data_IF_606385402251
#
_entry.id   IF_606385402251
#
_cell.length_a   1.000
_cell.length_b   1.000
_cell.length_c   1.000
_cell.angle_alpha   90.00
_cell.angle_beta   90.00
_cell.angle_gamma   90.00
#
_symmetry.space_group_name_H-M   'P 1'
#
loop_
_entity.id
_entity.type
_entity.pdbx_description
1 polymer ?
#
# COMPACT_ATOMS: atom_id res chain seq x y z
N UNK A 1 7.38 41.63 37.97
CA UNK A 1 6.32 41.99 35.94
C UNK A 1 7.71 41.64 35.44
N UNK A 2 7.66 39.96 35.49
CA UNK A 2 9.16 39.46 34.77
C UNK A 2 8.23 38.42 33.69
N UNK A 3 8.70 38.12 32.99
CA UNK A 3 8.02 37.72 31.39
C UNK A 3 8.35 36.18 31.54
N UNK A 4 7.63 35.06 31.78
CA UNK A 4 8.20 33.42 31.71
C UNK A 4 7.91 33.01 30.76
N UNK A 5 6.98 33.56 29.75
CA UNK A 5 6.67 32.81 28.29
C UNK A 5 8.24 32.96 27.04
N UNK A 6 9.12 33.74 27.69
CA UNK A 6 10.47 33.27 27.11
C UNK A 6 11.18 31.94 27.17
N UNK A 7 11.39 31.38 27.86
CA UNK A 7 12.64 30.63 27.95
C UNK A 7 11.75 29.56 27.89
N UNK A 8 10.68 29.37 28.12
CA UNK A 8 9.98 27.87 27.55
C UNK A 8 9.82 27.97 26.11
N UNK A 9 9.75 29.11 25.78
CA UNK A 9 9.46 28.84 24.06
C UNK A 9 11.42 28.85 23.83
N UNK A 10 12.05 28.93 23.87
CA UNK A 10 13.85 28.88 23.78
C UNK A 10 13.64 27.43 23.99
N UNK A 11 13.19 26.63 24.86
CA UNK A 11 13.70 25.41 25.91
C UNK A 11 13.15 24.74 24.41
N UNK A 12 11.47 25.05 23.63
CA UNK A 12 11.00 24.09 23.05
C UNK A 12 11.33 24.17 21.73
N UNK A 13 12.10 25.52 21.20
CA UNK A 13 12.58 25.70 19.90
C UNK A 13 13.61 24.65 19.56
N UNK A 14 14.38 24.83 21.01
CA UNK A 14 15.51 23.68 21.03
C UNK A 14 15.41 22.38 20.85
N UNK A 15 14.19 21.75 21.59
CA UNK A 15 13.88 20.54 21.21
C UNK A 15 13.33 20.53 19.95
N UNK A 16 12.68 20.61 19.14
CA UNK A 16 12.02 21.00 17.41
C UNK A 16 13.50 20.98 17.07
N UNK A 17 14.28 21.82 17.26
CA UNK A 17 15.59 21.61 16.05
C UNK A 17 16.19 20.77 16.09
N UNK A 18 16.62 20.14 17.61
CA UNK A 18 17.23 18.74 17.34
C UNK A 18 16.47 17.70 16.90
N UNK A 19 15.23 17.72 16.90
CA UNK A 19 13.98 16.82 16.27
C UNK A 19 14.64 16.90 14.60
N UNK A 20 14.48 18.08 14.29
CA UNK A 20 14.87 18.30 12.61
C UNK A 20 15.99 17.80 12.24
N UNK A 21 17.17 18.23 13.27
CA UNK A 21 18.42 17.32 12.82
C UNK A 21 18.15 16.23 12.84
N UNK A 22 17.83 15.16 13.92
CA UNK A 22 17.70 14.01 13.98
C UNK A 22 17.05 12.84 12.92
N UNK A 23 15.84 14.15 12.21
CA UNK A 23 14.98 13.64 11.47
C UNK A 23 15.48 13.68 9.93
N UNK A 24 16.26 14.88 9.44
CA UNK A 24 17.25 15.09 8.57
C UNK A 24 18.63 14.06 8.36
N UNK A 25 19.23 13.57 9.72
CA UNK A 25 20.06 12.64 9.63
C UNK A 25 19.42 11.02 9.44
N UNK A 26 17.78 10.87 9.95
CA UNK A 26 17.54 9.60 9.79
C UNK A 26 17.13 9.43 7.46
N UNK A 27 16.49 10.64 8.04
CA UNK A 27 15.54 10.60 6.65
C UNK A 27 17.63 10.58 5.43
N UNK A 28 18.73 10.86 6.02
CA UNK A 28 19.63 10.96 5.38
C UNK A 28 20.11 8.90 5.19
N UNK A 29 20.30 8.59 6.11
CA UNK A 29 20.02 7.41 6.17
C UNK A 29 19.72 6.45 5.56
N UNK A 30 18.06 6.88 5.41
CA UNK A 30 17.58 6.21 3.99
C UNK A 30 17.72 6.22 2.78
N UNK A 31 17.83 7.86 2.66
CA UNK A 31 18.55 7.37 1.08
C UNK A 31 19.79 7.28 0.71
N UNK A 32 20.60 7.51 1.65
CA UNK A 32 22.09 6.86 1.62
C UNK A 32 22.63 5.91 2.32
N UNK A 33 22.86 4.26 1.45
CA UNK A 33 23.47 3.32 2.41
C UNK A 33 25.09 3.76 2.74
N UNK A 34 25.47 2.92 4.04
CA UNK A 34 26.95 3.01 4.21
C UNK A 34 28.18 2.27 3.25
N UNK A 35 28.70 2.72 2.38
CA UNK A 35 29.19 1.68 1.31
C UNK A 35 30.27 0.94 2.38
N UNK A 36 30.40 -0.41 2.03
CA UNK A 36 31.63 -1.28 2.35
C UNK A 36 33.16 -1.28 2.03
N UNK A 37 33.63 -0.37 3.37
CA UNK A 37 34.96 -0.80 2.78
C UNK A 37 35.72 -1.56 3.71
N UNK A 38 36.37 -1.98 2.23
CA UNK A 38 37.00 -3.73 2.15
C UNK A 38 38.23 -3.48 3.05
N UNK A 39 38.93 -2.62 3.64
CA UNK A 39 39.69 -2.44 4.17
C UNK A 39 39.88 -3.15 5.98
N UNK A 40 38.51 -2.88 6.08
CA UNK A 40 38.02 -4.05 7.70
C UNK A 40 38.12 -5.05 7.87
N UNK A 41 38.36 -6.48 7.47
CA UNK A 41 38.26 -7.36 7.03
C UNK A 41 36.69 -7.96 7.24
N UNK A 42 35.90 -6.75 6.92
CA UNK A 42 34.33 -7.12 6.81
C UNK A 42 34.10 -7.90 5.62
N UNK A 43 33.44 -8.62 5.72
CA UNK A 43 32.85 -9.75 4.48
C UNK A 43 31.70 -8.70 3.70
N UNK A 44 32.33 -7.91 2.58
CA UNK A 44 31.85 -6.92 1.76
C UNK A 44 30.69 -7.96 0.74
N UNK A 45 28.96 -7.79 0.76
CA UNK A 45 28.27 -8.31 -0.12
C UNK A 45 28.05 -7.22 -1.27
N UNK A 46 28.09 -8.02 -2.30
CA UNK A 46 27.63 -7.77 -3.71
C UNK A 46 26.57 -7.74 -4.58
N UNK A 47 26.21 -7.40 -5.50
CA UNK A 47 25.35 -8.04 -6.09
C UNK A 47 25.07 -9.12 -7.16
N UNK A 48 24.24 -9.80 -7.60
CA UNK A 48 24.34 -11.34 -8.52
C UNK A 48 24.43 -10.48 -9.64
N UNK A 49 23.88 -9.21 -9.84
CA UNK A 49 23.38 -9.01 -11.20
C UNK A 49 25.20 -8.09 -11.44
N UNK A 50 25.99 -7.70 -11.20
CA UNK A 50 27.43 -7.30 -11.19
C UNK A 50 28.09 -7.85 -11.63
N UNK A 51 27.54 -9.55 -11.69
CA UNK A 51 28.59 -10.82 -12.80
C UNK A 51 27.91 -10.92 -14.25
N UNK A 52 27.28 -9.95 -14.24
CA UNK A 52 26.11 -9.75 -15.78
C UNK A 52 25.95 -11.06 -16.15
N UNK A 53 24.85 -11.68 -15.33
CA UNK A 53 24.86 -13.01 -15.61
C UNK A 53 23.80 -13.07 -16.76
N UNK A 54 23.66 -13.66 -17.63
CA UNK A 54 21.80 -14.08 -18.46
C UNK A 54 21.19 -14.74 -17.72
N UNK A 55 20.36 -13.77 -17.69
CA UNK A 55 18.87 -14.13 -16.79
C UNK A 55 17.57 -14.74 -17.80
N UNK A 56 16.54 -15.24 -17.47
CA UNK A 56 15.28 -15.64 -17.96
C UNK A 56 14.31 -15.08 -16.90
N UNK A 57 13.49 -14.75 -17.30
CA UNK A 57 12.19 -14.11 -16.52
C UNK A 57 10.96 -15.37 -16.93
N UNK A 58 10.32 -16.01 -15.93
CA UNK A 58 9.58 -17.44 -16.58
C UNK A 58 8.59 -16.92 -15.49
N UNK A 59 7.36 -16.19 -16.41
CA UNK A 59 6.04 -16.79 -16.50
C UNK A 59 5.23 -18.06 -16.64
N UNK A 60 4.46 -18.94 -16.06
CA UNK A 60 4.32 -20.27 -15.79
C UNK A 60 3.96 -20.08 -17.22
N UNK A 61 3.68 -19.12 -18.33
CA UNK A 61 3.25 -19.85 -19.57
C UNK A 61 4.10 -19.22 -20.89
N UNK A 62 5.55 -18.72 -19.99
CA UNK A 62 6.40 -18.64 -21.45
C UNK A 62 7.65 -18.05 -21.20
N UNK A 63 8.92 -18.14 -21.46
CA UNK A 63 10.05 -18.04 -21.06
C UNK A 63 10.52 -16.93 -21.90
N UNK A 64 11.23 -15.90 -21.83
CA UNK A 64 11.76 -14.40 -22.77
C UNK A 64 13.23 -14.03 -21.45
N UNK A 65 14.00 -14.34 -22.75
CA UNK A 65 15.56 -13.45 -22.54
C UNK A 65 15.22 -12.09 -21.83
N UNK A 66 15.93 -12.08 -20.63
CA UNK A 66 15.56 -10.78 -19.93
C UNK A 66 16.95 -10.08 -19.88
N UNK A 67 16.81 -8.64 -20.00
CA UNK A 67 17.77 -7.88 -19.19
C UNK A 67 17.32 -6.71 -18.88
N UNK A 68 17.67 -6.71 -17.31
CA UNK A 68 17.55 -6.22 -15.67
C UNK A 68 17.15 -4.81 -15.73
N UNK A 69 17.85 -3.88 -17.28
CA UNK A 69 17.88 -2.83 -16.87
C UNK A 69 16.82 -2.19 -17.95
N UNK A 70 16.38 -3.05 -19.12
CA UNK A 70 15.61 -2.22 -20.02
C UNK A 70 13.89 -2.63 -19.32
N UNK A 71 13.15 -1.45 -19.70
CA UNK A 71 11.74 -1.80 -19.56
C UNK A 71 10.96 -2.19 -20.45
N UNK A 72 9.91 -3.45 -20.21
CA UNK A 72 8.86 -3.94 -21.14
C UNK A 72 7.52 -4.04 -21.06
N UNK A 73 6.94 -4.12 -21.49
CA UNK A 73 5.25 -4.14 -21.80
C UNK A 73 4.81 -5.28 -22.30
N UNK A 74 3.91 -6.08 -22.28
CA UNK A 74 3.56 -7.05 -22.88
C UNK A 74 2.40 -7.76 -23.00
N UNK A 75 1.64 -8.33 -23.94
CA UNK A 75 0.42 -8.97 -23.78
C UNK A 75 0.09 -10.19 -23.92
N UNK A 76 -0.30 -10.97 -22.84
CA UNK A 76 0.03 -12.41 -23.12
C UNK A 76 -1.57 -12.88 -23.03
N UNK A 77 -2.61 -13.90 -23.75
CA UNK A 77 -3.19 -14.21 -23.55
C UNK A 77 -3.12 -15.57 -22.67
N UNK A 78 -3.89 -15.72 -21.70
CA UNK A 78 -3.75 -16.87 -20.76
C UNK A 78 -4.73 -17.56 -20.78
N UNK A 79 -4.97 -18.87 -20.65
CA UNK A 79 -6.10 -20.16 -20.47
C UNK A 79 -6.48 -20.58 -19.36
N UNK A 80 -7.72 -20.28 -19.15
CA UNK A 80 -8.66 -20.18 -17.69
C UNK A 80 -8.63 -21.48 -17.60
N UNK A 81 -8.32 -22.38 -16.35
CA UNK A 81 -9.25 -23.74 -16.07
C UNK A 81 -10.57 -23.80 -15.27
N UNK A 82 -10.45 -24.44 -15.82
CA UNK A 82 -12.16 -25.08 -15.10
C UNK A 82 -12.71 -24.11 -13.79
N UNK A 83 -11.60 -24.98 -12.85
CA UNK A 83 -11.65 -24.56 -11.54
C UNK A 83 -11.58 -22.60 -11.30
N UNK A 84 -10.97 -21.99 -12.50
CA UNK A 84 -11.04 -20.51 -11.93
C UNK A 84 -12.35 -20.04 -12.61
N UNK A 85 -12.96 -20.65 -13.44
CA UNK A 85 -14.24 -20.69 -14.15
C UNK A 85 -15.21 -20.55 -12.87
N UNK A 86 -15.14 -21.96 -12.34
CA UNK A 86 -16.25 -22.18 -11.43
C UNK A 86 -15.53 -21.32 -10.07
N UNK A 87 -15.67 -20.07 -9.86
CA UNK A 87 -15.00 -19.39 -8.91
C UNK A 87 -14.19 -19.47 -7.93
N UNK A 88 -12.95 -20.53 -8.57
CA UNK A 88 -11.81 -20.71 -8.01
C UNK A 88 -10.68 -19.39 -8.32
N UNK A 89 -9.84 -19.60 -7.37
CA UNK A 89 -8.55 -18.35 -7.40
C UNK A 89 -7.27 -18.73 -8.48
N UNK A 90 -6.54 -18.19 -8.81
CA UNK A 90 -5.62 -18.18 -10.13
C UNK A 90 -4.49 -17.16 -9.39
N UNK A 91 -3.23 -17.70 -9.40
CA UNK A 91 -1.66 -16.91 -9.18
C UNK A 91 -0.99 -17.03 -10.48
N UNK A 92 -0.55 -15.77 -10.69
CA UNK A 92 0.67 -16.17 -11.45
C UNK A 92 1.95 -16.09 -10.49
N UNK A 93 2.93 -17.36 -10.70
CA UNK A 93 4.05 -17.53 -10.65
C UNK A 93 5.66 -16.47 -10.89
N UNK A 94 5.86 -15.60 -10.52
CA UNK A 94 6.80 -15.28 -11.36
C UNK A 94 8.32 -15.74 -10.78
N UNK A 95 9.37 -16.30 -11.80
CA UNK A 95 10.71 -16.69 -11.85
C UNK A 95 11.99 -15.75 -12.10
N UNK A 96 12.55 -15.56 -11.67
CA UNK A 96 13.59 -14.46 -12.04
C UNK A 96 14.97 -15.97 -11.61
N UNK A 97 15.44 -16.21 -12.53
CA UNK A 97 16.54 -17.25 -12.72
C UNK A 97 17.81 -17.31 -13.54
N UNK A 98 18.80 -18.05 -13.67
CA UNK A 98 19.53 -18.31 -14.35
C UNK A 98 19.25 -18.95 -15.95
N UNK A 99 19.38 -17.98 -16.71
CA UNK A 99 18.98 -18.96 -19.16
C UNK A 99 19.45 -20.26 -18.61
N UNK A 100 19.38 -21.10 -19.05
CA UNK A 100 19.10 -22.50 -19.79
C UNK A 100 19.02 -23.45 -18.64
N UNK A 101 19.16 -23.44 -16.91
CA UNK A 101 18.19 -23.80 -16.52
C UNK A 101 16.93 -23.76 -15.80
N UNK A 102 16.07 -24.85 -15.43
CA UNK A 102 15.16 -24.97 -15.24
C UNK A 102 15.15 -24.16 -14.36
N UNK A 103 13.54 -23.09 -13.46
CA UNK A 103 13.77 -22.27 -12.33
C UNK A 103 13.25 -23.56 -11.27
N UNK A 104 12.85 -24.51 -10.98
CA UNK A 104 12.73 -25.40 -10.03
C UNK A 104 14.51 -26.36 -9.52
N UNK A 105 15.43 -26.09 -10.76
CA UNK A 105 16.80 -26.79 -10.73
C UNK A 105 17.32 -25.57 -9.69
N UNK A 106 17.43 -24.48 -9.84
CA UNK A 106 18.13 -23.06 -10.10
C UNK A 106 17.70 -23.21 -8.05
N UNK A 107 18.86 -23.16 -7.84
CA UNK A 107 19.20 -22.68 -6.18
C UNK A 107 19.25 -21.04 -5.75
N UNK A 108 19.80 -20.50 -6.83
CA UNK A 108 19.77 -19.15 -7.00
C UNK A 108 18.47 -18.32 -7.35
N UNK A 109 17.33 -18.95 -7.82
CA UNK A 109 16.05 -18.19 -8.00
C UNK A 109 15.46 -17.41 -7.04
N UNK A 110 14.75 -16.15 -7.77
CA UNK A 110 13.56 -15.85 -6.83
C UNK A 110 12.65 -15.72 -7.36
N UNK A 111 11.62 -16.17 -6.70
CA UNK A 111 10.07 -16.35 -6.99
C UNK A 111 9.16 -15.59 -6.43
N UNK A 112 8.19 -15.26 -7.05
CA UNK A 112 6.71 -14.06 -6.28
C UNK A 112 5.67 -14.57 -6.83
N UNK A 113 4.81 -14.85 -5.77
CA UNK A 113 3.60 -15.85 -6.42
C UNK A 113 2.29 -14.49 -6.20
N UNK A 114 1.76 -13.84 -7.29
CA UNK A 114 0.80 -13.12 -7.59
C UNK A 114 -0.38 -12.98 -7.78
N UNK A 115 -1.52 -12.25 -6.90
CA UNK A 115 -3.25 -13.02 -7.58
C UNK A 115 -3.85 -12.55 -8.88
N UNK A 116 -4.15 -13.16 -9.50
CA UNK A 116 -4.69 -12.66 -10.86
C UNK A 116 -6.17 -12.65 -10.72
N UNK A 117 -6.67 -13.20 -9.43
CA UNK A 117 -8.21 -13.00 -9.54
C UNK A 117 -8.85 -12.75 -8.13
N UNK A 118 -9.84 -11.85 -7.54
CA UNK A 118 -10.13 -10.82 -6.29
C UNK A 118 -11.68 -11.50 -7.07
N UNK A 119 -12.20 -11.42 -5.54
CA UNK A 119 -13.81 -11.33 -5.10
C UNK A 119 -14.65 -9.76 -4.80
N UNK A 120 -15.24 -9.65 -5.67
CA UNK A 120 -16.23 -8.47 -5.26
C UNK A 120 -17.50 -9.12 -5.66
N UNK A 121 -18.43 -8.41 -4.13
CA UNK A 121 -19.99 -8.19 -4.31
C UNK A 121 -20.22 -7.35 -4.87
N UNK A 122 -21.61 -6.81 -5.73
CA UNK A 122 -21.82 -6.34 -7.14
C UNK A 122 -22.50 -5.53 -5.70
N UNK A 123 -22.04 -4.20 -6.34
CA UNK A 123 -23.32 -2.97 -5.22
C UNK A 123 -23.93 -3.15 -5.52
N UNK A 124 -24.95 -3.11 -4.44
CA UNK A 124 -26.32 -3.35 -4.67
C UNK A 124 -27.01 -1.80 -5.02
N UNK A 125 -27.62 -2.47 -6.30
CA UNK A 125 -28.59 -1.15 -6.85
C UNK A 125 -30.05 -0.52 -5.91
N UNK A 126 -29.43 0.20 -4.70
CA UNK A 126 -30.13 1.08 -3.95
C UNK A 126 -31.07 2.37 -4.81
N UNK A 127 -30.50 2.63 -6.07
CA UNK A 127 -30.93 3.59 -7.04
C UNK A 127 -32.10 3.59 -7.64
N UNK A 128 -32.48 2.65 -7.93
CA UNK A 128 -34.23 1.89 -8.57
C UNK A 128 -35.04 1.28 -8.04
N UNK A 129 -35.33 1.84 -6.98
CA UNK A 129 -36.93 1.38 -6.49
C UNK A 129 -37.82 2.26 -6.01
N UNK A 130 -38.00 2.88 -7.33
CA UNK A 130 -39.07 3.72 -7.27
C UNK A 130 -40.12 2.98 -8.31
N UNK A 131 -41.18 2.09 -7.64
CA UNK A 131 -42.34 1.54 -8.20
C UNK A 131 -41.96 0.39 -8.96
N UNK A 132 -41.48 -1.00 -8.24
CA UNK A 132 -42.14 -2.02 -8.74
C UNK A 132 -42.45 -2.98 -7.72
N UNK A 133 -43.65 -3.15 -7.24
CA UNK A 133 -44.02 -4.26 -6.24
C UNK A 133 -43.39 -5.64 -6.47
N UNK A 134 -42.45 -6.15 -5.58
CA UNK A 134 -41.84 -7.36 -5.21
C UNK A 134 -43.08 -8.56 -4.93
N UNK A 135 -43.66 -9.51 -5.65
CA UNK A 135 -44.29 -10.44 -4.79
C UNK A 135 -44.10 -11.02 -3.73
N UNK A 136 -44.89 -11.67 -2.58
CA UNK A 136 -44.24 -12.24 -1.50
C UNK A 136 -43.94 -13.58 -1.46
N UNK A 137 -42.80 -14.05 -1.77
CA UNK A 137 -42.57 -15.33 -1.93
C UNK A 137 -41.24 -15.94 -2.86
N UNK A 138 -40.71 -14.57 -3.43
CA UNK A 138 -39.40 -14.56 -4.18
C UNK A 138 -37.97 -14.70 -3.06
N UNK A 139 -36.98 -15.76 -3.21
CA UNK A 139 -35.71 -16.30 -2.36
C UNK A 139 -35.14 -14.77 -2.66
N UNK A 140 -35.03 -14.04 -1.45
CA UNK A 140 -34.01 -12.85 -1.52
C UNK A 140 -32.66 -13.45 -2.63
N UNK A 141 -32.19 -13.47 -3.48
CA UNK A 141 -30.80 -14.03 -4.01
C UNK A 141 -29.75 -13.40 -3.56
N UNK A 142 -29.39 -13.97 -2.80
CA UNK A 142 -28.44 -13.37 -2.16
C UNK A 142 -27.06 -12.56 -3.06
N UNK A 143 -26.57 -11.85 -2.97
CA UNK A 143 -25.46 -11.05 -3.83
C UNK A 143 -24.42 -11.84 -3.68
N UNK A 144 -24.23 -13.11 -4.79
CA UNK A 144 -23.33 -14.06 -4.93
C UNK A 144 -21.84 -12.85 -5.04
N UNK A 145 -20.96 -13.14 -4.54
CA UNK A 145 -19.24 -12.72 -5.00
C UNK A 145 -19.37 -13.15 -6.23
N UNK A 146 -18.34 -12.23 -7.27
CA UNK A 146 -18.17 -12.98 -8.15
C UNK A 146 -17.10 -12.95 -8.84
N UNK A 147 -16.26 -13.65 -9.39
CA UNK A 147 -14.37 -13.89 -9.13
C UNK A 147 -14.19 -12.79 -10.28
N UNK A 148 -13.23 -11.86 -10.52
CA UNK A 148 -12.90 -10.93 -11.28
C UNK A 148 -11.41 -11.58 -11.39
N UNK A 149 -10.94 -11.05 -13.24
CA UNK A 149 -9.69 -11.14 -13.61
C UNK A 149 -8.96 -9.50 -13.46
N UNK A 150 -7.72 -9.65 -12.97
CA UNK A 150 -6.53 -8.72 -12.71
C UNK A 150 -5.86 -8.67 -14.21
N UNK A 151 -6.36 -7.49 -15.31
CA UNK A 151 -5.53 -7.43 -16.33
C UNK A 151 -4.01 -7.17 -16.37
N UNK A 152 -3.68 -6.85 -15.30
CA UNK A 152 -2.35 -5.93 -15.48
C UNK A 152 -1.49 -6.21 -14.48
N UNK A 153 -0.31 -6.90 -14.78
CA UNK A 153 0.29 -7.54 -13.68
C UNK A 153 2.13 -6.47 -14.10
N UNK A 154 2.42 -5.64 -12.62
CA UNK A 154 3.05 -4.94 -12.66
C UNK A 154 4.11 -5.37 -11.42
N UNK A 155 5.38 -5.99 -11.92
CA UNK A 155 6.50 -6.46 -11.65
C UNK A 155 7.89 -6.01 -11.57
N UNK A 156 8.23 -5.59 -10.64
CA UNK A 156 9.83 -4.66 -10.49
C UNK A 156 10.57 -5.39 -10.09
N UNK A 157 12.10 -5.17 -10.60
CA UNK A 157 13.29 -5.47 -10.22
C UNK A 157 14.09 -4.58 -9.45
N UNK A 158 14.99 -4.69 -8.51
CA UNK A 158 16.30 -3.69 -7.96
C UNK A 158 17.48 -3.87 -9.11
N UNK A 159 17.70 -3.72 -9.99
CA UNK A 159 18.66 -3.64 -11.02
C UNK A 159 20.01 -2.91 -10.48
N UNK A 160 19.55 -1.77 -9.46
CA UNK A 160 21.36 -1.19 -9.19
C UNK A 160 22.21 -2.22 -8.80
N UNK A 161 23.48 -1.95 -8.99
CA UNK A 161 24.29 -2.17 -8.12
C UNK A 161 25.03 -2.24 -6.96
N UNK A 162 24.93 -3.06 -5.95
CA UNK A 162 25.23 -1.62 -4.60
C UNK A 162 26.24 -2.68 -3.71
N UNK A 163 27.19 -1.85 -3.07
CA UNK A 163 28.05 -2.89 -2.09
C UNK A 163 28.12 -3.10 -0.69
N UNK A 164 27.58 -3.31 0.58
CA UNK A 164 27.19 -3.15 1.86
C UNK A 164 28.22 -3.80 2.67
N UNK A 165 28.41 -3.74 3.75
CA UNK A 165 28.52 -4.68 4.89
C UNK A 165 27.38 -5.17 5.42
N UNK A 166 27.10 -6.20 6.12
CA UNK A 166 25.85 -6.77 6.93
C UNK A 166 25.64 -5.94 8.03
N UNK A 167 26.22 -4.86 8.79
CA UNK A 167 25.84 -3.64 9.40
C UNK A 167 25.44 -2.64 8.91
N UNK A 168 25.92 -1.79 7.55
CA UNK A 168 25.15 -1.26 6.98
C UNK A 168 23.69 -1.12 6.17
N UNK A 169 23.09 -3.21 5.86
CA UNK A 169 21.83 -3.70 5.48
C UNK A 169 20.75 -2.83 6.65
N UNK A 170 20.00 -2.15 5.92
CA UNK A 170 18.45 -1.31 6.91
C UNK A 170 17.81 -2.62 6.81
N UNK A 171 17.17 -2.57 7.81
CA UNK A 171 16.26 -3.91 8.49
C UNK A 171 15.11 -3.79 7.45
N UNK A 172 14.67 -3.24 7.07
CA UNK A 172 13.18 -2.92 6.01
C UNK A 172 13.61 -3.51 4.85
N UNK A 173 14.94 -3.72 4.27
CA UNK A 173 15.26 -4.70 2.61
C UNK A 173 15.58 -5.80 3.37
N UNK A 174 16.17 -6.26 4.74
CA UNK A 174 16.51 -7.28 4.53
C UNK A 174 15.04 -8.57 4.93
N UNK A 175 14.29 -7.98 4.99
CA UNK A 175 12.91 -9.74 4.64
C UNK A 175 12.92 -9.92 3.21
N UNK A 176 13.55 -9.03 1.74
CA UNK A 176 13.11 -9.32 0.79
C UNK A 176 14.41 -9.59 0.16
N UNK A 177 15.75 -9.35 0.79
CA UNK A 177 16.81 -10.13 0.57
C UNK A 177 17.28 -11.28 0.60
N UNK A 178 17.54 -11.95 -0.46
CA UNK A 178 17.89 -13.15 -0.50
C UNK A 178 19.53 -13.16 -0.45
N UNK A 179 20.19 -14.33 0.23
CA UNK A 179 21.76 -14.05 0.55
C UNK A 179 22.34 -15.36 -0.43
N UNK A 180 23.25 -15.61 -1.50
CA UNK A 180 23.99 -16.48 -2.10
C UNK A 180 25.48 -16.62 -1.48
N UNK A 181 25.58 -17.74 -1.38
CA UNK A 181 27.27 -17.47 -0.60
C UNK A 181 27.68 -18.52 -1.16
N UNK A 182 28.76 -18.08 -2.33
CA UNK A 182 30.06 -19.06 -2.75
C UNK A 182 31.62 -19.03 -2.73
N UNK A 183 31.71 -19.99 -2.14
CA UNK A 183 32.99 -19.14 -1.20
C UNK A 183 33.35 -18.64 -0.53
N UNK A 184 33.70 -17.66 -0.73
CA UNK A 184 34.67 -16.51 0.11
C UNK A 184 33.66 -15.50 -0.43
N UNK A 185 32.78 -14.94 -1.57
CA UNK A 185 32.36 -14.51 -2.10
C UNK A 185 30.64 -14.07 -1.61
N UNK A 186 30.02 -13.43 -0.82
CA UNK A 186 28.60 -13.33 -0.24
C UNK A 186 27.80 -12.52 -1.46
N UNK A 187 27.13 -12.69 -2.07
CA UNK A 187 26.51 -12.08 -3.11
C UNK A 187 24.77 -11.47 -2.79
N UNK A 188 23.94 -11.14 -3.09
CA UNK A 188 22.34 -11.01 -3.01
C UNK A 188 21.99 -11.22 -4.34
N UNK A 189 20.66 -12.34 -4.28
CA UNK A 189 20.13 -12.38 -5.41
C UNK A 189 18.72 -10.68 -5.77
N UNK A 190 18.50 -10.73 -6.86
CA UNK A 190 17.65 -9.54 -7.53
C UNK A 190 16.21 -9.55 -6.56
N UNK A 191 16.25 -8.51 -6.33
CA UNK A 191 14.83 -8.11 -4.93
C UNK A 191 13.86 -7.80 -6.50
N UNK A 192 12.67 -8.40 -6.64
CA UNK A 192 11.63 -9.11 -6.90
C UNK A 192 10.39 -8.39 -6.03
N UNK A 193 9.98 -7.31 -6.42
CA UNK A 193 8.28 -7.11 -6.23
C UNK A 193 7.75 -6.99 -6.95
N UNK A 194 6.17 -7.18 -6.90
CA UNK A 194 5.25 -7.05 -7.69
C UNK A 194 4.14 -5.81 -7.01
N UNK A 195 3.65 -4.99 -7.75
CA UNK A 195 3.00 -4.08 -7.55
C UNK A 195 1.76 -4.43 -7.68
N UNK A 196 1.19 -5.09 -6.46
CA UNK A 196 -0.64 -5.33 -6.39
C UNK A 196 -1.48 -4.40 -6.46
N UNK A 197 -0.92 -2.87 -6.00
CA UNK A 197 -1.82 -1.90 -5.65
C UNK A 197 -1.48 -0.67 -7.12
N UNK A 198 -1.22 -1.73 -8.62
CA UNK A 198 -1.88 -0.63 -9.49
C UNK A 198 -2.41 -1.17 -10.25
N UNK A 199 -3.16 -2.27 -9.82
CA UNK A 199 -4.85 -2.73 -10.14
C UNK A 199 -6.05 -1.71 -9.64
N UNK A 200 -6.56 -0.91 -10.56
CA UNK A 200 -7.98 -0.73 -9.92
C UNK A 200 -8.82 -1.34 -9.79
N UNK A 201 -10.05 -1.20 -9.04
CA UNK A 201 -11.46 -1.84 -8.93
C UNK A 201 -12.22 -1.65 -10.64
N UNK A 202 -11.94 -0.66 -11.16
CA UNK A 202 -12.52 -0.40 -12.40
C UNK A 202 -11.89 -1.53 -13.57
N UNK A 203 -11.14 -1.26 -13.80
CA UNK A 203 -9.94 -1.92 -14.52
C UNK A 203 -10.04 -3.57 -14.60
N UNK A 204 -10.85 -4.35 -13.38
CA UNK A 204 -10.89 -5.89 -12.99
C UNK A 204 -11.89 -6.09 -14.47
N UNK A 205 -12.10 -7.43 -14.64
CA UNK A 205 -12.67 -7.91 -15.61
C UNK A 205 -13.51 -9.09 -15.02
N UNK A 206 -14.81 -9.08 -15.12
CA UNK A 206 -15.67 -10.30 -14.37
C UNK A 206 -15.60 -11.45 -15.49
N UNK A 207 -14.96 -12.66 -14.54
CA UNK A 207 -15.16 -13.99 -15.25
C UNK A 207 -16.40 -14.53 -15.28
N UNK A 208 -16.54 -15.35 -16.62
CA UNK A 208 -17.74 -15.69 -16.84
C UNK A 208 -17.41 -17.38 -16.99
N UNK A 209 -18.23 -18.07 -16.91
CA UNK A 209 -18.69 -19.42 -16.92
C UNK A 209 -17.83 -20.07 -18.81
N UNK A 210 -17.85 -19.12 -19.54
CA UNK A 210 -17.85 -19.02 -21.05
C UNK A 210 -16.69 -18.90 -21.33
N UNK A 211 -15.80 -18.07 -20.33
CA UNK A 211 -14.18 -17.32 -21.14
C UNK A 211 -13.22 -18.33 -20.58
N UNK A 212 -12.92 -18.36 -21.90
CA UNK A 212 -11.63 -19.66 -21.65
C UNK A 212 -10.36 -18.85 -21.76
N UNK A 213 -9.94 -17.56 -22.21
CA UNK A 213 -8.64 -17.35 -22.51
C UNK A 213 -9.03 -15.60 -21.96
N UNK A 214 -7.86 -15.17 -21.11
CA UNK A 214 -7.75 -13.68 -20.94
C UNK A 214 -6.86 -13.24 -20.80
N UNK A 215 -6.75 -11.71 -21.10
CA UNK A 215 -5.66 -10.89 -21.67
C UNK A 215 -4.81 -10.39 -20.12
N UNK A 216 -3.47 -11.04 -20.43
CA UNK A 216 -2.88 -10.21 -18.82
C UNK A 216 -1.37 -9.47 -20.05
N UNK A 217 -1.64 -7.83 -19.26
CA UNK A 217 -0.99 -7.32 -19.65
C UNK A 217 0.46 -7.07 -18.40
N UNK A 218 1.82 -7.78 -18.96
CA UNK A 218 3.13 -8.10 -17.90
C UNK A 218 3.77 -6.77 -18.33
N UNK A 219 3.70 -5.73 -17.47
CA UNK A 219 4.93 -4.75 -17.58
C UNK A 219 6.09 -4.85 -16.69
N UNK A 220 7.37 -4.60 -16.78
CA UNK A 220 8.80 -4.79 -15.99
C UNK A 220 9.26 -3.36 -16.12
N UNK A 221 9.40 -3.29 -15.00
CA UNK A 221 10.65 -1.73 -14.36
C UNK A 221 11.67 -2.40 -14.07
N UNK A 222 13.17 -1.92 -14.26
CA UNK A 222 14.43 -1.74 -13.38
C UNK A 222 14.42 -0.95 -12.61
N UNK A 223 14.41 -0.94 -11.44
CA UNK A 223 14.31 0.44 -10.22
C UNK A 223 15.89 0.47 -9.25
N UNK A 224 15.64 1.40 -8.86
CA UNK A 224 17.03 1.83 -8.16
C UNK A 224 16.96 1.47 -6.80
N UNK A 225 17.89 1.55 -5.47
CA UNK A 225 17.64 0.66 -4.35
C UNK A 225 17.02 2.32 -2.90
N UNK A 226 17.02 3.27 -3.85
CA UNK A 226 16.19 4.12 -3.19
C UNK A 226 14.50 4.12 -3.42
N UNK A 227 14.75 4.17 -5.08
CA UNK A 227 12.91 3.74 -5.73
C UNK A 227 12.32 2.78 -4.69
N UNK A 228 13.31 1.37 -4.68
CA UNK A 228 12.64 0.19 -3.68
C UNK A 228 12.23 0.60 -2.69
N UNK A 229 13.10 1.04 -1.45
CA UNK A 229 12.75 1.14 -0.47
C UNK A 229 12.10 2.15 0.00
N UNK A 230 11.55 2.93 -0.90
CA UNK A 230 10.43 3.88 -0.82
C UNK A 230 9.32 3.30 -1.46
N UNK A 231 9.34 2.46 -2.20
CA UNK A 231 7.85 1.16 -2.04
C UNK A 231 7.96 0.41 -1.10
N UNK A 232 8.37 -0.07 -0.62
CA UNK A 232 8.37 -0.94 -0.11
C UNK A 232 7.82 -0.55 1.50
N UNK A 233 8.19 0.79 1.91
CA UNK A 233 7.61 1.52 2.67
C UNK A 233 6.21 2.21 2.61
N UNK A 234 6.23 2.32 1.54
CA UNK A 234 5.08 3.16 1.18
C UNK A 234 3.59 1.91 1.30
N UNK A 235 4.18 0.67 0.88
CA UNK A 235 3.75 -0.89 1.22
C UNK A 235 2.89 -1.00 2.40
N UNK A 236 3.95 -1.19 3.07
CA UNK A 236 3.87 -0.86 4.96
C UNK A 236 3.00 0.14 5.69
N UNK A 237 3.13 1.19 5.29
CA UNK A 237 2.53 2.63 5.77
C UNK A 237 0.68 2.10 5.27
N UNK A 238 0.57 1.59 4.10
CA UNK A 238 -0.58 1.57 3.27
C UNK A 238 -1.35 0.52 3.92
N UNK A 239 -0.52 -0.81 4.26
CA UNK A 239 -0.74 -1.95 5.49
C UNK A 239 -1.59 -1.69 6.41
N UNK A 240 -0.83 -1.01 7.21
CA UNK A 240 -0.62 -0.94 8.93
C UNK A 240 -2.10 -0.03 8.93
N UNK A 241 -2.31 1.22 7.81
CA UNK A 241 -3.32 1.95 7.74
C UNK A 241 -4.63 1.44 7.67
N UNK A 242 -4.80 0.30 6.41
CA UNK A 242 -5.74 -0.29 6.41
C UNK A 242 -6.34 -1.32 7.57
N UNK A 243 -5.27 -1.70 8.12
CA UNK A 243 -5.22 -2.77 9.29
C UNK A 243 -5.66 -1.57 10.62
N UNK A 244 -5.17 -0.72 10.75
CA UNK A 244 -5.62 0.15 11.69
C UNK A 244 -6.90 0.32 11.88
N UNK A 245 -7.77 0.44 10.68
CA UNK A 245 -8.81 1.41 10.02
C UNK A 245 -10.07 -0.09 10.58
N UNK A 246 -9.70 -1.31 10.05
CA UNK A 246 -10.21 -2.48 9.89
C UNK A 246 -10.43 -2.83 11.42
N UNK A 247 -9.39 -2.94 11.96
CA UNK A 247 -9.40 -3.17 13.60
C UNK A 247 -10.58 -1.96 14.37
N UNK A 248 -10.34 -0.53 13.88
CA UNK A 248 -11.24 0.72 14.19
C UNK A 248 -12.81 -0.02 13.85
N UNK A 249 -13.09 -0.30 12.61
CA UNK A 249 -14.75 -0.53 12.25
C UNK A 249 -15.06 -1.84 12.88
N UNK A 250 -14.47 -2.84 13.21
CA UNK A 250 -14.82 -4.13 13.74
C UNK A 250 -15.12 -3.31 14.99
N UNK A 251 -14.11 -2.73 15.79
CA UNK A 251 -14.15 -2.59 17.32
C UNK A 251 -15.94 -1.86 17.63
N UNK A 252 -16.22 -0.80 16.23
CA UNK A 252 -17.23 -0.16 16.80
C UNK A 252 -18.28 -1.13 16.22
N UNK A 253 -18.31 -1.88 15.36
CA UNK A 253 -19.47 -2.72 14.60
C UNK A 253 -19.77 -3.68 15.77
N UNK A 254 -18.92 -4.00 16.30
CA UNK A 254 -19.46 -4.76 17.89
C UNK A 254 -20.42 -3.92 19.05
N UNK A 255 -20.30 -2.62 19.14
CA UNK A 255 -20.63 -1.47 20.23
C UNK A 255 -22.17 -1.12 19.32
N UNK A 256 -23.02 -1.99 20.11
CA UNK A 256 -24.82 -1.67 19.64
C UNK A 256 -24.89 -0.22 20.91
N UNK A 257 -24.46 -0.02 21.71
CA UNK A 257 -24.65 0.92 22.47
C UNK A 257 -23.53 1.81 23.56
N UNK A 258 -22.76 2.68 24.05
CA UNK A 258 -22.36 2.70 24.94
C UNK A 258 -23.05 3.01 26.57
N UNK A 259 -24.24 2.49 26.72
CA UNK A 259 -24.83 2.22 28.05
C UNK A 259 -24.00 1.82 28.82
N UNK A 260 -23.47 2.51 30.13
CA UNK A 260 -22.72 2.17 31.05
C UNK A 260 -21.15 2.98 31.06
N UNK A 261 -21.04 4.01 30.30
CA UNK A 261 -19.87 4.78 30.42
C UNK A 261 -20.38 6.14 31.17
N UNK A 262 -20.24 6.78 32.47
CA UNK A 262 -20.67 7.93 32.61
C UNK A 262 -20.72 8.79 31.55
N UNK A 263 -21.50 10.29 31.72
CA UNK A 263 -21.60 11.31 31.46
C UNK A 263 -20.43 12.37 30.91
N UNK A 264 -19.37 12.24 31.83
CA UNK A 264 -18.33 12.90 31.94
C UNK A 264 -17.22 12.73 30.93
N UNK A 265 -17.17 11.17 30.83
CA UNK A 265 -15.97 10.05 30.33
C UNK A 265 -16.86 10.23 29.03
N UNK A 266 -17.93 10.25 28.87
CA UNK A 266 -18.39 10.90 27.37
C UNK A 266 -18.25 11.57 26.37
N UNK A 267 -18.43 12.86 27.15
CA UNK A 267 -18.59 14.14 26.78
C UNK A 267 -16.24 14.26 26.59
N UNK A 268 -15.39 13.31 27.41
CA UNK A 268 -14.33 13.69 27.08
C UNK A 268 -13.97 12.83 26.14
N UNK A 269 -14.45 11.55 25.94
CA UNK A 269 -14.02 11.01 25.10
C UNK A 269 -14.63 11.85 23.44
N UNK A 270 -15.65 12.02 23.69
CA UNK A 270 -16.23 13.13 22.48
C UNK A 270 -15.27 14.37 22.07
N UNK A 271 -14.81 15.13 23.02
CA UNK A 271 -13.83 16.34 22.72
C UNK A 271 -12.62 15.50 21.92
N UNK A 272 -11.79 14.46 23.09
CA UNK A 272 -10.95 14.20 22.24
C UNK A 272 -10.80 13.76 20.61
N UNK A 273 -11.95 12.92 20.40
CA UNK A 273 -12.13 12.53 19.18
C UNK A 273 -12.40 13.44 17.93
N UNK A 274 -13.30 14.84 18.20
CA UNK A 274 -13.35 15.93 17.61
C UNK A 274 -11.90 16.53 17.72
N UNK A 275 -10.88 17.02 18.45
CA UNK A 275 -9.22 17.43 18.36
C UNK A 275 -8.54 16.45 17.55
N UNK A 276 -9.24 15.10 17.80
CA UNK A 276 -7.84 14.18 16.70
C UNK A 276 -8.15 14.28 15.21
N UNK A 277 -10.39 14.29 15.00
CA UNK A 277 -10.36 14.75 13.22
C UNK A 277 -9.84 16.16 13.27
N UNK A 278 -10.19 17.20 14.08
CA UNK A 278 -9.75 18.59 13.45
C UNK A 278 -8.39 18.60 13.20
N UNK A 279 -7.51 17.94 14.69
CA UNK A 279 -6.01 17.95 14.13
C UNK A 279 -5.40 17.44 13.08
N UNK A 280 -5.90 16.08 12.53
CA UNK A 280 -5.57 15.54 11.34
C UNK A 280 -6.31 16.08 10.17
N UNK A 281 -7.06 17.03 10.08
CA UNK A 281 -7.81 17.66 8.97
C UNK A 281 -6.81 19.30 8.76
N UNK A 282 -6.54 19.50 9.30
CA UNK A 282 -5.79 20.85 10.08
C UNK A 282 -4.53 20.24 9.26
N UNK A 283 -3.86 19.81 9.61
CA UNK A 283 -2.50 18.77 9.18
C UNK A 283 -2.66 18.80 7.63
N UNK A 284 -3.71 17.95 7.22
CA UNK A 284 -4.05 17.74 5.56
C UNK A 284 -4.22 18.97 4.89
N UNK A 285 -5.18 20.00 5.54
CA UNK A 285 -5.03 21.18 4.64
C UNK A 285 -3.89 21.85 4.72
N UNK A 286 -2.95 22.32 5.91
CA UNK A 286 -1.59 22.94 5.49
C UNK A 286 -0.07 21.72 4.76
N UNK A 287 -0.66 20.45 4.90
CA UNK A 287 0.25 19.73 3.88
C UNK A 287 -0.11 20.12 2.56
N UNK A 288 -1.53 19.99 1.99
CA UNK A 288 -2.13 20.44 0.96
C UNK A 288 -0.94 21.64 -0.11
N UNK A 289 -1.22 22.45 1.05
CA UNK A 289 -0.70 24.01 0.85
C UNK A 289 1.53 23.80 0.41
N UNK A 290 1.95 22.53 1.24
CA UNK A 290 3.09 23.34 0.97
C UNK A 290 3.65 21.60 0.46
N UNK A 291 3.49 20.14 0.08
CA UNK A 291 4.13 19.15 -0.15
C UNK A 291 3.22 18.20 -1.47
N UNK A 292 4.47 17.66 -1.48
CA UNK A 292 4.03 16.63 -2.60
C UNK A 292 2.81 15.75 -2.38
N UNK A 293 2.82 15.52 -4.02
CA UNK A 293 1.26 14.12 -3.96
C UNK A 293 1.32 12.92 -3.59
N UNK A 294 2.69 12.84 -3.56
CA UNK A 294 3.38 11.20 -2.35
C UNK A 294 3.09 11.31 -0.97
N UNK A 295 2.99 12.42 0.04
CA UNK A 295 2.67 13.02 1.28
C UNK A 295 1.31 13.06 1.56
N UNK A 296 0.94 14.12 0.79
CA UNK A 296 -0.66 14.07 0.46
C UNK A 296 -1.54 12.73 0.25
N UNK A 297 -1.16 12.09 -0.35
CA UNK A 297 -2.05 10.74 -0.32
C UNK A 297 -2.50 9.51 0.87
N UNK A 298 -1.64 9.58 1.61
CA UNK A 298 -1.38 8.80 2.80
C UNK A 298 -1.78 9.77 3.50
N UNK A 299 -1.83 11.06 3.98
CA UNK A 299 -2.53 11.70 5.17
C UNK A 299 -3.93 12.01 4.70
N UNK A 300 -4.15 12.39 3.49
CA UNK A 300 -5.47 12.04 2.94
C UNK A 300 -6.29 11.20 3.43
N UNK A 301 -5.78 10.13 3.48
CA UNK A 301 -6.45 8.70 3.16
C UNK A 301 -7.03 8.59 4.68
N UNK A 302 -6.16 8.63 5.63
CA UNK A 302 -5.99 8.63 7.03
C UNK A 302 -7.07 9.80 7.46
N UNK A 303 -7.25 10.96 6.83
CA UNK A 303 -7.90 11.86 7.38
C UNK A 303 -9.41 11.52 7.13
N UNK A 304 -9.69 11.05 5.63
CA UNK A 304 -10.71 10.56 5.38
C UNK A 304 -11.82 9.50 5.72
N UNK A 305 -10.59 8.56 6.72
CA UNK A 305 -10.87 7.54 7.34
C UNK A 305 -11.41 7.78 8.93
N UNK A 306 -10.63 8.70 9.33
CA UNK A 306 -11.07 9.45 10.89
C UNK A 306 -12.51 10.15 10.71
N UNK A 307 -13.03 10.56 9.64
CA UNK A 307 -13.70 11.60 9.49
C UNK A 307 -14.97 10.41 8.90
N UNK A 308 -15.01 9.53 8.22
CA UNK A 308 -16.23 8.24 8.22
C UNK A 308 -16.24 7.81 9.96
N UNK A 309 -15.42 7.72 10.53
CA UNK A 309 -15.10 6.63 11.61
C UNK A 309 -16.14 7.77 12.88
N UNK A 310 -15.96 8.90 12.79
CA UNK A 310 -16.48 9.81 13.26
C UNK A 310 -17.81 9.78 12.93
N UNK A 311 -18.01 9.53 11.18
CA UNK A 311 -19.66 9.91 11.00
C UNK A 311 -20.43 8.35 11.76
N UNK A 312 -19.89 7.15 11.85
CA UNK A 312 -19.98 5.75 12.31
C UNK A 312 -20.45 6.28 14.28
N UNK A 313 -19.55 6.99 14.96
CA UNK A 313 -19.53 7.01 16.19
C UNK A 313 -20.57 8.29 16.27
N UNK A 314 -20.82 9.13 15.70
CA UNK A 314 -22.16 10.19 15.91
C UNK A 314 -23.79 9.27 15.51
N UNK A 315 -23.43 8.09 14.41
CA UNK A 315 -24.31 7.31 14.61
C UNK A 315 -25.21 6.28 15.54
N UNK A 316 -24.18 6.16 16.53
CA UNK A 316 -23.76 5.60 17.52
C UNK A 316 -24.43 6.28 18.83
N UNK A 317 -24.19 7.46 19.05
CA UNK A 317 -24.60 8.39 20.56
C UNK A 317 -25.66 8.83 19.92
N UNK A 318 -26.76 9.10 19.74
CA UNK A 318 -28.44 9.25 19.29
C UNK A 318 -28.25 10.88 19.58
N UNK A 319 -26.79 11.82 19.21
CA UNK A 319 -26.72 12.83 19.31
C UNK A 319 -26.91 14.04 18.38
N UNK A 320 -28.04 14.36 17.85
CA UNK A 320 -28.86 15.00 17.16
C UNK A 320 -28.10 16.19 16.68
N UNK A 321 -27.56 17.13 17.90
CA UNK A 321 -26.91 18.33 18.26
C UNK A 321 -25.69 18.28 17.12
N UNK A 322 -24.88 17.49 17.75
CA UNK A 322 -23.46 17.35 17.37
C UNK A 322 -23.08 16.77 15.69
N UNK A 323 -24.17 16.21 15.03
CA UNK A 323 -24.40 15.71 13.84
C UNK A 323 -24.56 16.84 13.06
N UNK A 324 -25.75 18.17 13.33
CA UNK A 324 -25.68 19.62 12.66
C UNK A 324 -24.74 20.36 12.71
N UNK A 325 -23.28 20.07 13.34
CA UNK A 325 -22.13 20.68 13.76
C UNK A 325 -21.21 19.98 12.53
N UNK A 326 -21.11 18.72 12.26
CA UNK A 326 -19.73 18.06 12.17
C UNK A 326 -20.25 17.64 10.71
N UNK A 327 -21.40 17.05 10.10
CA UNK A 327 -21.62 17.63 9.01
C UNK A 327 -21.21 18.50 8.00
N UNK A 328 -22.08 19.55 8.02
CA UNK A 328 -21.47 20.96 7.24
C UNK A 328 -19.82 21.03 7.32
N UNK A 329 -19.16 20.97 8.34
CA UNK A 329 -17.66 21.14 8.40
C UNK A 329 -16.74 20.43 7.79
N UNK A 330 -17.34 19.17 7.31
CA UNK A 330 -16.72 18.17 6.53
C UNK A 330 -16.95 18.18 5.09
N UNK A 331 -18.30 18.55 5.11
CA UNK A 331 -18.85 19.35 3.82
C UNK A 331 -18.09 20.32 2.93
N UNK A 332 -18.03 21.40 4.06
CA UNK A 332 -17.41 22.67 3.60
C UNK A 332 -15.35 22.17 3.46
N UNK A 333 -14.91 21.45 4.06
CA UNK A 333 -13.70 20.91 3.55
C UNK A 333 -13.62 20.08 2.73
N UNK A 334 -14.48 19.31 1.95
CA UNK A 334 -14.45 18.62 1.05
C UNK A 334 -14.88 19.55 -0.45
N UNK A 335 -15.71 20.35 -0.21
CA UNK A 335 -16.04 21.44 -1.33
C UNK A 335 -14.97 22.38 -1.56
N UNK A 336 -14.43 22.91 -0.11
CA UNK A 336 -12.74 23.64 -0.53
C UNK A 336 -11.85 22.84 -1.17
N UNK A 337 -11.71 21.78 -0.89
CA UNK A 337 -10.63 20.46 -1.21
C UNK A 337 -10.65 20.59 -2.96
N UNK A 338 -12.63 20.51 -3.19
CA UNK A 338 -12.73 19.89 -4.53
C UNK A 338 -12.32 21.33 -5.59
N UNK A 339 -12.77 22.93 -5.05
CA UNK A 339 -12.63 23.66 -5.22
C UNK A 339 -11.03 24.58 -5.63
N UNK A 340 -10.48 23.79 -5.16
CA UNK A 340 -8.67 23.87 -4.92
C UNK A 340 -8.11 23.42 -5.81
N UNK A 341 -8.11 21.90 -6.03
CA UNK A 341 -7.71 21.12 -7.04
C UNK A 341 -7.90 21.38 -8.50
N UNK A 342 -8.93 22.35 -8.40
CA UNK A 342 -9.82 22.69 -9.86
C UNK A 342 -8.80 23.65 -10.20
N UNK A 343 -8.42 24.52 -9.42
CA UNK A 343 -7.57 25.74 -9.52
C UNK A 343 -6.00 25.48 -9.50
N UNK A 344 -5.23 24.15 -9.02
CA UNK A 344 -4.71 23.97 -9.35
C UNK A 344 -4.10 23.08 -10.81
N UNK A 345 -4.96 22.58 -11.89
CA UNK A 345 -4.62 22.43 -13.20
C UNK A 345 -4.59 23.99 -14.03
#
# INVERSE_FOLDING_TARGET
MFHPRSSVAKLLLGVFVVYMLHTAWLLYGFLNTKPCDGGRGEPCISSYLAAKPRLQLTLALRVDLFDPHSTFERQVSVSLPEETQNNGSLYAVVYVHKAGVSPLEDRREVHYAAQLTTYITPPSTKGQKASRKVPPGGRRESQRPVSHWRPHLSITVMSEEFIFSKAGLPSDVRRYMRLSQEGRRMTYLPLLLVNELSCRVKDLMEINGSSMQLPLTVSYEGISLRTFRFWIHLHDILICEFLALKNDICSWAKKKSMVGINNLTKHRLQMNVLWRCLGTLLIFLHLLEETSLLVLLPVGLGACVEVLAMSFKLKIVKSKYLSYLVYPLCISGAVFSLGYIRQKK
#
